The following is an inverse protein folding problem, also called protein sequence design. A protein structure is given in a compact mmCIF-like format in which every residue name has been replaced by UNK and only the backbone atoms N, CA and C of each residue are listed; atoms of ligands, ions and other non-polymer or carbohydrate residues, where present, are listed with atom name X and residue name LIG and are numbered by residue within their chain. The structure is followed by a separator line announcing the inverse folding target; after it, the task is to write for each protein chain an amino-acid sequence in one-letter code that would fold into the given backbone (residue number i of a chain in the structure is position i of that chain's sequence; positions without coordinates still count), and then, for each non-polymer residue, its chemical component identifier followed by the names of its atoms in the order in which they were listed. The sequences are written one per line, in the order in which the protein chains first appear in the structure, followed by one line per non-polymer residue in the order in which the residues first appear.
data_IF_200664390478
#
_entry.id   IF_200664390478
#
_cell.length_a   1.000
_cell.length_b   1.000
_cell.length_c   1.000
_cell.angle_alpha   90.00
_cell.angle_beta   90.00
_cell.angle_gamma   90.00
#
_symmetry.space_group_name_H-M   'P 1'
#
loop_
_entity.id
_entity.type
_entity.pdbx_description
1 polymer ?
#
# COMPACT_ATOMS: atom_id res chain seq x y z
N UNK A 1 1.61 5.89 -16.63
CA UNK A 1 1.98 5.67 -15.18
C UNK A 1 1.07 4.77 -14.62
N UNK A 2 -0.77 5.03 -15.25
CA UNK A 2 -2.02 4.00 -14.29
C UNK A 2 -1.49 2.88 -14.83
N UNK A 3 -1.26 2.17 -15.93
CA UNK A 3 -0.90 0.72 -15.64
C UNK A 3 0.24 -0.07 -14.47
N UNK A 4 0.78 0.81 -14.57
CA UNK A 4 2.47 0.31 -13.39
C UNK A 4 1.83 0.24 -12.43
N UNK A 5 0.83 1.50 -12.03
CA UNK A 5 0.14 1.93 -10.36
C UNK A 5 -0.83 0.65 -10.31
N UNK A 6 -1.46 0.28 -11.37
CA UNK A 6 -2.73 -1.46 -11.42
C UNK A 6 -1.67 -1.94 -11.03
N UNK A 7 -0.64 -2.46 -11.78
CA UNK A 7 0.03 -3.46 -11.34
C UNK A 7 1.10 -3.72 -10.40
N UNK A 8 1.07 -2.50 -9.77
CA UNK A 8 2.17 -2.66 -8.42
C UNK A 8 0.93 -2.70 -7.31
N UNK A 9 -0.02 -2.10 -7.04
CA UNK A 9 -1.47 -1.96 -6.41
C UNK A 9 -1.43 -3.71 -6.58
N UNK A 10 -1.64 -4.42 -7.81
CA UNK A 10 -2.44 -5.20 -7.40
C UNK A 10 -1.40 -6.87 -7.27
N UNK A 11 0.54 -6.36 -7.51
CA UNK A 11 0.93 -7.05 -6.73
C UNK A 11 0.95 -6.81 -4.96
N UNK A 12 1.69 -5.68 -4.45
CA UNK A 12 1.58 -5.78 -3.20
C UNK A 12 0.30 -6.03 -2.20
N UNK A 13 -1.08 -6.20 -3.08
CA UNK A 13 -1.88 -6.95 -2.84
C UNK A 13 -2.40 -8.58 -2.58
N UNK A 14 -1.45 -8.61 -3.27
CA UNK A 14 -1.40 -10.53 -3.84
C UNK A 14 -0.06 -10.72 -2.49
N UNK A 15 0.90 -9.91 -2.69
CA UNK A 15 1.98 -10.42 -1.41
C UNK A 15 1.26 -10.30 -0.13
N UNK A 16 0.59 -9.23 0.33
CA UNK A 16 0.07 -9.32 1.55
C UNK A 16 -0.78 -10.58 1.77
N UNK A 17 -1.55 -10.88 0.84
CA UNK A 17 -2.56 -12.09 1.37
C UNK A 17 -1.96 -13.29 1.29
N UNK A 18 -0.65 -13.46 0.19
CA UNK A 18 0.40 -14.74 0.55
C UNK A 18 0.89 -14.41 1.67
N UNK A 19 1.31 -13.47 2.34
CA UNK A 19 2.07 -13.41 3.58
C UNK A 19 1.52 -14.11 4.86
N UNK A 20 -0.09 -13.65 4.24
CA UNK A 20 -0.94 -14.10 5.60
C UNK A 20 -0.67 -15.53 6.12
N UNK A 21 -0.44 -16.63 5.12
CA UNK A 21 -0.01 -17.84 4.89
C UNK A 21 1.52 -18.48 5.52
N UNK A 22 2.48 -17.32 5.03
CA UNK A 22 3.80 -17.65 4.80
C UNK A 22 4.63 -17.34 5.98
N UNK A 23 3.78 -16.28 6.67
CA UNK A 23 4.47 -15.98 8.20
C UNK A 23 4.20 -17.37 8.91
N UNK A 24 3.85 -18.38 9.27
CA UNK A 24 4.03 -19.29 9.59
C UNK A 24 4.95 -20.58 9.43
N UNK A 25 6.06 -20.27 8.59
CA UNK A 25 6.97 -20.82 7.79
C UNK A 25 8.20 -19.65 7.87
N UNK A 26 9.14 -20.42 8.74
CA UNK A 26 10.81 -19.39 8.30
C UNK A 26 10.97 -18.33 7.33
N UNK A 27 11.14 -19.78 6.38
CA UNK A 27 11.89 -19.19 4.54
C UNK A 27 10.76 -18.77 4.35
N UNK A 28 9.60 -19.07 3.95
CA UNK A 28 8.77 -18.24 3.73
C UNK A 28 8.31 -16.95 4.10
N UNK A 29 8.53 -16.69 5.48
CA UNK A 29 8.64 -15.77 5.77
C UNK A 29 9.56 -14.58 5.31
N UNK A 30 10.55 -14.89 5.91
CA UNK A 30 11.65 -13.96 4.86
C UNK A 30 11.85 -13.73 3.52
N UNK A 31 11.27 -14.62 2.81
CA UNK A 31 11.00 -14.27 1.27
C UNK A 31 10.20 -13.39 1.06
N UNK A 32 8.81 -13.67 1.62
CA UNK A 32 7.67 -12.22 1.84
C UNK A 32 7.76 -10.88 2.22
N UNK A 33 8.89 -10.87 3.56
CA UNK A 33 9.24 -9.74 3.41
C UNK A 33 9.97 -8.98 3.09
N UNK A 34 10.73 -9.56 2.02
CA UNK A 34 11.36 -9.12 0.62
C UNK A 34 10.22 -8.86 -0.60
N UNK A 35 9.46 -9.86 -0.90
CA UNK A 35 8.47 -9.59 -1.39
C UNK A 35 7.59 -8.17 -1.59
N UNK A 36 7.28 -8.43 -0.24
CA UNK A 36 6.74 -7.11 0.49
C UNK A 36 7.47 -5.59 0.43
N UNK A 37 8.78 -5.54 0.68
CA UNK A 37 9.37 -4.33 0.50
C UNK A 37 9.55 -4.15 -0.76
N UNK A 38 9.60 -5.25 -1.88
CA UNK A 38 10.20 -4.87 -3.16
C UNK A 38 8.42 -4.21 -3.85
N UNK A 39 7.35 -5.12 -3.43
CA UNK A 39 6.06 -4.58 -4.44
C UNK A 39 5.76 -3.02 -3.83
N UNK A 40 5.96 -2.64 -2.36
CA UNK A 40 5.98 -1.36 -1.69
C UNK A 40 6.65 -0.53 -2.33
N UNK A 41 8.08 -0.47 -2.15
CA UNK A 41 8.69 0.60 -2.92
C UNK A 41 8.63 0.53 -4.70
N UNK A 42 8.14 -0.40 -4.95
CA UNK A 42 7.60 -0.14 -6.33
C UNK A 42 6.28 0.73 -6.27
N UNK A 43 5.63 0.73 -5.76
CA UNK A 43 4.32 1.14 -5.76
C UNK A 43 4.59 2.80 -5.60
N UNK A 44 6.02 3.27 -5.28
CA UNK A 44 5.95 4.61 -4.78
C UNK A 44 6.57 5.71 -5.56
N UNK A 45 7.40 5.42 -6.42
CA UNK A 45 7.50 6.38 -7.66
C UNK A 45 6.78 6.37 -8.53
N UNK A 46 5.75 5.45 -9.29
CA UNK A 46 5.29 5.59 -9.99
C UNK A 46 3.38 6.46 -9.60
N UNK A 47 3.22 6.03 -8.35
CA UNK A 47 2.33 7.29 -7.80
C UNK A 47 2.62 8.39 -7.73
N UNK A 48 3.75 8.62 -7.02
CA UNK A 48 4.47 10.36 -7.23
C UNK A 48 4.04 10.48 -8.41
N UNK A 49 4.86 10.39 -9.05
CA UNK A 49 4.98 11.09 -10.72
C UNK A 49 3.59 11.45 -11.38
N UNK A 50 2.57 10.18 -10.81
CA UNK A 50 1.52 10.26 -11.63
C UNK A 50 0.70 11.19 -11.22
N UNK A 51 0.82 11.98 -9.37
CA UNK A 51 0.62 12.97 -9.11
C UNK A 51 1.08 14.64 -9.28
N UNK A 52 2.00 14.20 -9.69
CA UNK A 52 3.00 15.27 -10.10
C UNK A 52 2.09 15.60 -11.69
N UNK A 53 2.08 14.67 -12.43
CA UNK A 53 1.28 14.64 -13.73
C UNK A 53 -0.02 15.66 -13.67
N UNK A 54 -0.64 15.42 -12.87
CA UNK A 54 -2.03 16.11 -12.74
C UNK A 54 -1.98 17.58 -12.18
N UNK A 55 -0.60 17.82 -11.81
CA UNK A 55 -0.68 19.53 -11.30
C UNK A 55 0.45 19.86 -12.25
N UNK A 56 0.55 21.71 -13.02
CA UNK A 56 1.02 22.42 -14.03
C UNK A 56 1.35 23.45 -13.09
N UNK A 57 2.76 24.12 -13.09
CA UNK A 57 3.35 24.91 -12.85
C UNK A 57 3.19 25.34 -11.25
N UNK A 58 2.57 26.63 -10.83
CA UNK A 58 2.37 26.90 -9.27
C UNK A 58 2.00 25.79 -8.21
N UNK A 59 1.25 24.97 -9.13
CA UNK A 59 0.72 23.72 -8.67
C UNK A 59 1.26 22.38 -8.26
N UNK A 60 2.61 22.35 -8.92
CA UNK A 60 3.10 20.97 -8.62
C UNK A 60 3.91 21.03 -7.25
N UNK A 61 4.08 22.43 -6.24
CA UNK A 61 4.71 22.43 -5.04
C UNK A 61 3.65 21.80 -4.22
N UNK A 62 2.43 22.50 -4.45
CA UNK A 62 0.95 21.87 -3.65
C UNK A 62 0.79 20.40 -3.31
N UNK A 63 0.91 20.07 -5.04
CA UNK A 63 0.66 18.69 -5.36
C UNK A 63 1.72 17.41 -4.32
N UNK A 64 3.19 17.90 -4.45
CA UNK A 64 3.89 17.57 -4.10
C UNK A 64 3.43 17.22 -2.27
N UNK A 65 3.47 18.50 -1.55
CA UNK A 65 2.84 18.41 0.08
C UNK A 65 1.75 18.04 0.38
N UNK A 66 1.29 17.85 -0.83
CA UNK A 66 -0.36 17.00 -0.39
C UNK A 66 0.35 15.35 -0.61
N UNK A 67 0.77 14.86 -1.59
CA UNK A 67 1.48 13.87 -1.64
C UNK A 67 2.03 13.12 -0.04
N UNK A 68 2.76 13.80 0.35
CA UNK A 68 3.58 13.99 1.25
C UNK A 68 3.11 14.05 2.43
N UNK A 69 1.84 14.73 2.53
CA UNK A 69 0.91 14.81 3.85
C UNK A 69 -0.60 13.12 3.53
N UNK A 70 -0.85 13.03 2.31
CA UNK A 70 -1.41 11.75 2.33
C UNK A 70 -0.73 10.79 2.69
N UNK A 71 0.76 10.43 2.34
CA UNK A 71 1.26 9.52 2.94
C UNK A 71 1.33 9.40 4.47
N UNK A 72 1.55 10.62 5.38
CA UNK A 72 1.67 10.18 6.34
C UNK A 72 0.43 10.14 7.27
N UNK A 73 -0.68 10.21 6.43
CA UNK A 73 -2.04 9.79 7.42
C UNK A 73 -2.10 8.49 6.58
N UNK A 74 -1.57 8.41 6.03
CA UNK A 74 -1.55 6.44 5.54
C UNK A 74 -1.16 5.71 6.56
N UNK A 75 0.18 6.61 6.85
CA UNK A 75 0.57 5.74 7.91
C UNK A 75 -0.23 5.89 9.22
N UNK A 76 -0.43 6.88 9.45
CA UNK A 76 -1.37 7.16 10.84
C UNK A 76 -2.77 5.96 10.83
N UNK A 77 -3.46 5.95 9.31
CA UNK A 77 -4.77 5.04 9.09
C UNK A 77 -4.02 3.89 9.95
N UNK A 78 -3.19 3.44 8.94
CA UNK A 78 -2.51 2.19 9.02
C UNK A 78 -1.74 1.29 10.10
N UNK A 79 -1.20 2.31 10.78
CA UNK A 79 -0.83 1.84 12.54
C UNK A 79 -2.24 1.76 13.33
N UNK A 80 -3.54 2.18 13.08
CA UNK A 80 -4.80 2.78 13.65
C UNK A 80 -5.39 1.09 13.48
N UNK A 81 -5.59 1.19 11.81
CA UNK A 81 -6.13 -0.08 11.34
C UNK A 81 -5.51 -1.72 12.25
N UNK A 82 -4.17 -1.39 11.57
CA UNK A 82 -3.57 -2.35 12.62
C UNK A 82 -4.10 -2.92 14.15
N UNK A 83 -3.45 -1.46 14.94
CA UNK A 83 -3.95 -1.70 16.12
C UNK A 83 -5.30 -2.42 16.65
N UNK A 84 -6.29 -1.87 15.53
CA UNK A 84 -7.66 -2.09 15.68
C UNK A 84 -8.17 -3.18 15.68
N UNK A 85 -7.51 -4.38 14.17
CA UNK A 85 -7.73 -5.41 14.39
C UNK A 85 -6.70 -6.02 15.23
N UNK A 86 -5.55 -5.72 16.04
CA UNK A 86 -4.94 -6.63 16.99
C UNK A 86 -6.01 -6.52 18.30
N UNK A 87 -6.42 -5.23 18.97
CA UNK A 87 -7.81 -5.04 19.91
C UNK A 87 -8.56 -5.86 20.00
N UNK A 88 -9.25 -5.65 18.66
CA UNK A 88 -10.66 -5.87 18.40
C UNK A 88 -10.68 -7.49 17.56
N UNK A 89 -9.94 -7.73 17.41
CA UNK A 89 -9.63 -8.94 16.37
C UNK A 89 -9.58 -8.77 15.06
N UNK A 90 -9.33 -9.76 14.10
CA UNK A 90 -9.01 -11.21 14.60
C UNK A 90 -7.78 -11.27 15.17
N UNK A 91 -6.71 -10.29 15.18
CA UNK A 91 -5.90 -10.82 16.06
C UNK A 91 -4.58 -10.21 14.87
N UNK A 92 -3.34 -10.58 15.60
CA UNK A 92 -1.92 -10.12 14.87
C UNK A 92 -1.69 -11.08 13.48
N UNK A 93 -2.13 -12.49 13.73
CA UNK A 93 -2.19 -13.18 12.04
C UNK A 93 -2.98 -12.36 11.21
N UNK A 94 -4.12 -11.63 11.41
CA UNK A 94 -4.90 -11.35 10.28
C UNK A 94 -4.35 -9.76 10.01
N UNK A 95 -3.40 -9.06 10.46
CA UNK A 95 -3.33 -8.03 10.27
C UNK A 95 -2.72 -7.76 8.69
N UNK A 96 -2.17 -8.85 8.19
CA UNK A 96 -1.44 -9.01 6.55
C UNK A 96 -2.76 -8.77 5.37
N UNK A 97 -3.58 -9.59 6.13
CA UNK A 97 -4.84 -10.01 4.86
C UNK A 97 -5.69 -8.78 5.26
N UNK A 98 -6.02 -8.04 6.49
CA UNK A 98 -6.35 -7.10 6.38
C UNK A 98 -6.15 -5.69 5.46
N UNK A 99 -4.61 -5.58 5.90
CA UNK A 99 -3.74 -4.71 4.90
C UNK A 99 -3.79 -5.04 3.22
N UNK A 100 -4.03 -6.40 3.10
CA UNK A 100 -4.31 -6.82 1.72
C UNK A 100 -5.21 -5.73 0.93
N UNK A 101 -6.30 -5.88 1.52
CA UNK A 101 -7.25 -4.66 1.45
C UNK A 101 -7.46 -3.22 1.11
N UNK A 102 -6.54 -2.66 1.57
CA UNK A 102 -5.98 -1.21 1.40
C UNK A 102 -5.42 -0.68 -0.19
N UNK A 103 -4.01 -1.75 -0.44
CA UNK A 103 -4.30 -1.67 -1.73
C UNK A 103 -5.69 -1.66 -2.76
N UNK A 104 -6.66 -2.81 -2.85
CA UNK A 104 -7.28 -3.14 -3.13
C UNK A 104 -8.46 -1.71 -3.20
N UNK A 105 -8.78 -1.57 -2.21
CA UNK A 105 -9.10 -0.27 -2.22
C UNK A 105 -8.54 1.41 -3.16
N UNK A 106 -7.18 1.13 -2.88
CA UNK A 106 -6.92 2.07 -3.72
C UNK A 106 -7.07 1.67 -5.13
N UNK A 107 -6.88 0.25 -5.95
CA UNK A 107 -6.99 0.14 -6.66
C UNK A 107 -8.40 -0.13 -7.66
N UNK A 108 -9.99 0.30 -6.57
CA UNK A 108 -10.95 0.23 -6.89
C UNK A 108 -11.01 1.85 -7.12
N UNK A 109 -10.54 3.15 -6.35
CA UNK A 109 -9.99 4.43 -6.65
C UNK A 109 -9.95 4.70 -8.27
N UNK A 110 -8.52 3.75 -8.40
CA UNK A 110 -7.65 3.89 -9.60
C UNK A 110 -9.04 3.35 -10.80
N UNK A 111 -9.88 2.67 -10.96
CA UNK A 111 -10.86 2.22 -11.92
C UNK A 111 -11.87 3.07 -12.06
N UNK A 112 -12.02 3.95 -10.76
CA UNK A 112 -13.02 4.91 -10.78
C UNK A 112 -12.88 6.44 -11.34
N UNK A 113 -11.43 6.56 -11.37
CA UNK A 113 -11.11 7.62 -11.08
C UNK A 113 -10.32 7.89 -13.46
#
# INVERSE_FOLDING_TARGET
LVPTVTGTLIALSAVLFVMTAAIHQPIAAIVAVGLLGAAAFATVAPLQMWVLEKAQGAGQGLASSFNIAAFNLGNAIGAWLGGFVIDHGPGLGAVTLVAGLVPLAALAVVLLA
#
